data_IF_111293226566
#
_entry.id   IF_111293226566
#
_cell.length_a   1.000
_cell.length_b   1.000
_cell.length_c   1.000
_cell.angle_alpha   90.00
_cell.angle_beta   90.00
_cell.angle_gamma   90.00
#
_symmetry.space_group_name_H-M   'P 1'
#
loop_
_entity.id
_entity.type
_entity.pdbx_description
1 polymer ?
#
# COMPACT_ATOMS: atom_id res chain seq x y z
N UNK A 1 -19.08 -33.79 8.63
CA UNK A 1 -18.94 -32.61 8.23
C UNK A 1 -19.15 -31.44 9.59
N UNK A 2 -17.59 -31.53 10.15
CA UNK A 2 -18.08 -30.46 10.89
C UNK A 2 -17.53 -28.98 10.87
N UNK A 3 -18.37 -28.52 10.60
CA UNK A 3 -18.38 -27.16 10.61
C UNK A 3 -17.77 -26.49 11.90
N UNK A 4 -16.66 -26.10 11.73
CA UNK A 4 -15.72 -25.47 12.05
C UNK A 4 -16.45 -23.83 12.57
N UNK A 5 -17.19 -23.16 13.55
CA UNK A 5 -17.63 -22.17 13.81
C UNK A 5 -16.56 -20.85 13.55
N UNK A 6 -17.28 -19.78 12.77
CA UNK A 6 -16.83 -18.84 12.53
C UNK A 6 -16.22 -18.02 13.52
N UNK A 7 -14.78 -17.83 14.00
CA UNK A 7 -14.77 -16.85 15.30
C UNK A 7 -14.63 -15.43 15.12
N UNK A 8 -15.18 -14.76 15.74
CA UNK A 8 -15.00 -13.29 15.69
C UNK A 8 -13.87 -12.96 15.85
N UNK A 9 -13.43 -11.84 14.85
CA UNK A 9 -12.09 -11.13 14.39
C UNK A 9 -12.21 -9.67 15.79
N UNK A 10 -11.37 -9.93 16.43
CA UNK A 10 -11.78 -9.02 17.60
C UNK A 10 -10.51 -7.40 17.33
N UNK A 11 -10.74 -6.39 17.86
CA UNK A 11 -9.96 -5.13 17.91
C UNK A 11 -8.67 -5.54 17.91
N UNK A 12 -8.02 -6.83 18.74
CA UNK A 12 -6.86 -7.25 18.98
C UNK A 12 -6.35 -7.79 18.44
N UNK A 13 -7.24 -8.63 17.22
CA UNK A 13 -6.43 -9.39 16.24
C UNK A 13 -5.65 -8.34 14.91
N UNK A 14 -4.80 -7.72 15.73
CA UNK A 14 -3.96 -6.84 14.88
C UNK A 14 -3.31 -7.81 13.39
N UNK A 15 -3.84 -7.54 12.24
CA UNK A 15 -2.45 -8.56 11.62
C UNK A 15 -1.40 -7.75 11.31
N UNK A 16 -0.45 -8.73 11.57
CA UNK A 16 1.17 -8.99 12.13
C UNK A 16 1.60 -8.05 10.64
N UNK A 17 2.47 -7.37 10.98
CA UNK A 17 2.84 -6.47 9.82
C UNK A 17 3.69 -7.69 8.73
N UNK A 18 3.31 -7.15 7.63
CA UNK A 18 4.16 -8.12 6.77
C UNK A 18 5.34 -7.90 6.31
N UNK A 19 6.16 -8.85 6.40
CA UNK A 19 7.57 -8.55 6.34
C UNK A 19 8.20 -7.82 5.40
N UNK A 20 8.74 -6.75 5.19
CA UNK A 20 9.87 -6.43 3.96
C UNK A 20 10.47 -7.35 3.14
N UNK A 21 10.06 -7.51 2.00
CA UNK A 21 10.83 -8.28 0.80
C UNK A 21 12.41 -7.86 1.10
N UNK A 22 13.07 -9.14 0.71
CA UNK A 22 14.69 -8.85 0.99
C UNK A 22 15.07 -8.89 -0.37
N UNK A 23 14.40 -9.39 -1.28
CA UNK A 23 14.61 -9.33 -3.10
C UNK A 23 13.34 -9.10 -3.97
N UNK A 24 13.95 -8.32 -5.01
CA UNK A 24 12.78 -8.49 -6.14
C UNK A 24 11.89 -9.19 -6.05
N UNK A 25 12.50 -10.29 -6.41
CA UNK A 25 11.03 -11.97 -6.49
C UNK A 25 10.29 -12.01 -5.67
N UNK A 26 10.91 -12.21 -4.57
CA UNK A 26 9.63 -12.01 -3.40
C UNK A 26 8.97 -10.62 -3.11
N UNK A 27 9.49 -9.61 -3.52
CA UNK A 27 8.33 -8.12 -3.78
C UNK A 27 7.81 -8.18 -4.54
N UNK A 28 7.45 -8.91 -5.68
CA UNK A 28 6.96 -9.12 -6.96
C UNK A 28 5.41 -10.34 -6.79
N UNK A 29 6.21 -11.16 -5.66
CA UNK A 29 5.61 -11.88 -4.89
C UNK A 29 4.36 -11.27 -3.76
N UNK A 30 4.64 -10.13 -3.27
CA UNK A 30 3.94 -9.49 -2.42
C UNK A 30 2.87 -8.50 -2.85
N UNK A 31 3.52 -8.01 -3.68
CA UNK A 31 2.65 -7.31 -4.52
C UNK A 31 3.38 -6.40 -5.68
N UNK A 32 2.96 -4.84 -6.47
CA UNK A 32 3.33 -4.52 -7.32
C UNK A 32 3.45 -2.93 -6.29
N UNK A 33 3.45 -2.62 -5.38
CA UNK A 33 3.91 -1.60 -4.77
C UNK A 33 4.90 -1.47 -3.75
N UNK A 34 5.15 -3.15 -3.77
CA UNK A 34 6.57 -3.68 -2.34
C UNK A 34 7.37 -3.41 -3.49
N UNK A 35 6.98 -4.20 -5.35
CA UNK A 35 8.09 -4.33 -6.17
C UNK A 35 8.97 -3.17 -6.52
N UNK A 36 7.69 -1.94 -6.85
CA UNK A 36 7.76 -0.49 -7.53
C UNK A 36 8.58 0.20 -5.99
N UNK A 37 8.52 -0.30 -5.06
CA UNK A 37 9.69 0.27 -3.25
C UNK A 37 11.04 0.00 -3.46
N UNK A 38 10.96 -1.43 -3.75
CA UNK A 38 12.44 -1.57 -4.02
C UNK A 38 13.16 -1.43 -5.06
N UNK A 39 12.54 -1.50 -6.29
CA UNK A 39 13.23 -1.16 -7.78
C UNK A 39 13.24 0.54 -7.51
N UNK A 40 12.35 1.57 -6.60
CA UNK A 40 13.34 3.28 -6.42
C UNK A 40 14.35 2.82 -5.69
N UNK A 41 14.32 2.17 -4.48
CA UNK A 41 15.72 2.32 -3.38
C UNK A 41 16.89 1.43 -4.38
N UNK A 42 16.45 0.72 -5.03
CA UNK A 42 17.90 -0.10 -6.58
C UNK A 42 18.22 1.09 -6.91
N UNK A 43 17.09 1.72 -7.40
CA UNK A 43 17.69 3.53 -8.54
C UNK A 43 18.27 4.49 -7.86
N UNK A 44 17.76 4.59 -6.89
CA UNK A 44 18.39 5.69 -6.24
C UNK A 44 19.89 5.25 -5.46
N UNK A 45 20.01 3.94 -4.90
CA UNK A 45 21.24 3.68 -4.50
C UNK A 45 22.22 3.19 -5.83
N UNK A 46 22.01 2.93 -7.28
CA UNK A 46 22.41 3.29 -8.29
C UNK A 46 23.23 4.89 -8.71
N UNK A 47 22.06 5.16 -8.53
CA UNK A 47 22.45 7.23 -8.73
C UNK A 47 23.19 7.50 -7.75
N UNK A 48 23.04 7.44 -5.87
CA UNK A 48 24.15 7.52 -5.08
C UNK A 48 25.64 6.79 -5.66
N UNK A 49 25.88 6.22 -6.14
CA UNK A 49 27.11 5.00 -6.87
C UNK A 49 27.48 5.89 -7.69
N UNK A 50 27.27 6.77 -8.23
CA UNK A 50 27.30 7.76 -9.80
C UNK A 50 27.94 7.13 -10.94
N UNK A 51 27.03 7.09 -11.00
CA UNK A 51 27.15 6.07 -12.42
C UNK A 51 27.14 6.90 -14.01
N UNK A 52 27.73 6.56 -14.72
CA UNK A 52 28.32 6.74 -16.00
C UNK A 52 27.00 8.26 -16.38
N UNK A 53 27.80 8.80 -17.26
CA UNK A 53 26.99 10.36 -16.90
C UNK A 53 26.27 10.22 -18.18
N UNK A 54 25.80 9.50 -19.22
CA UNK A 54 24.72 9.14 -20.31
C UNK A 54 23.97 8.32 -19.26
N UNK A 55 23.63 7.46 -18.45
CA UNK A 55 23.11 6.75 -17.83
C UNK A 55 22.09 7.74 -17.00
N UNK A 56 22.79 8.47 -16.50
CA UNK A 56 22.28 9.56 -14.62
C UNK A 56 20.83 10.12 -15.24
N UNK A 57 20.60 10.47 -16.46
CA UNK A 57 19.06 11.29 -16.92
C UNK A 57 17.88 10.16 -16.99
N UNK A 58 18.52 9.43 -17.70
CA UNK A 58 17.42 7.75 -18.24
C UNK A 58 17.23 7.71 -16.30
N UNK A 59 18.16 7.22 -15.77
CA UNK A 59 17.71 6.88 -14.16
C UNK A 59 17.13 7.65 -13.05
N UNK A 60 17.00 9.13 -13.54
CA UNK A 60 16.79 9.75 -12.76
C UNK A 60 15.06 10.37 -13.24
N UNK A 61 15.07 9.89 -14.42
CA UNK A 61 13.59 9.77 -15.15
C UNK A 61 12.36 8.30 -14.52
N UNK A 62 13.09 7.38 -14.77
CA UNK A 62 12.87 6.11 -14.54
C UNK A 62 12.40 6.59 -12.89
N UNK A 63 12.99 6.83 -12.01
CA UNK A 63 12.93 7.22 -10.58
C UNK A 63 11.49 7.91 -10.29
N UNK A 64 11.96 8.72 -11.26
CA UNK A 64 10.41 10.01 -10.79
C UNK A 64 9.40 9.46 -11.64
N UNK A 65 9.29 8.67 -12.53
CA UNK A 65 7.85 7.30 -12.98
C UNK A 65 7.31 6.77 -12.04
N UNK A 66 8.64 5.87 -11.34
CA UNK A 66 7.89 4.73 -10.31
C UNK A 66 7.72 5.60 -9.01
N UNK A 67 8.00 6.75 -8.36
CA UNK A 67 7.27 7.48 -7.47
C UNK A 67 5.99 8.00 -7.70
N UNK A 68 5.49 8.74 -8.94
CA UNK A 68 3.93 8.71 -9.04
C UNK A 68 3.74 7.52 -9.00
N UNK A 69 4.21 6.40 -9.84
CA UNK A 69 3.19 4.91 -9.79
C UNK A 69 2.83 4.48 -8.55
N UNK A 70 3.81 4.77 -7.72
CA UNK A 70 3.88 4.11 -6.02
C UNK A 70 2.32 5.23 -5.48
N UNK A 71 3.00 6.46 -5.43
CA UNK A 71 2.05 7.55 -5.61
C UNK A 71 0.19 7.43 -6.00
N UNK A 72 0.21 6.81 -6.98
CA UNK A 72 -1.22 6.42 -7.89
C UNK A 72 -1.56 5.37 -6.56
N UNK A 73 -0.69 4.58 -6.62
CA UNK A 73 -1.35 3.36 -5.85
C UNK A 73 -1.93 3.43 -4.79
N UNK A 74 -1.40 4.31 -3.62
CA UNK A 74 -1.38 4.94 -2.27
C UNK A 74 -2.30 5.38 -2.29
N UNK A 75 -2.87 6.51 -2.71
CA UNK A 75 -3.57 7.34 -3.17
C UNK A 75 -4.97 6.44 -3.75
N UNK A 76 -5.00 5.69 -4.64
CA UNK A 76 -5.79 4.41 -4.58
C UNK A 76 -6.43 3.31 -3.63
N UNK A 77 -5.70 3.04 -2.78
CA UNK A 77 -5.68 2.31 -1.31
C UNK A 77 -6.33 2.91 -0.74
N UNK A 78 -5.83 4.64 -0.11
CA UNK A 78 -6.71 5.50 0.78
C UNK A 78 -8.29 5.50 -0.11
N UNK A 79 -8.23 5.82 -1.53
CA UNK A 79 -9.79 5.98 -1.58
C UNK A 79 -11.22 4.85 -1.36
N UNK A 80 -9.96 3.55 -1.76
CA UNK A 80 -10.60 2.63 -1.10
C UNK A 80 -11.20 2.24 0.33
N UNK A 81 -10.26 2.67 0.80
CA UNK A 81 -10.08 2.51 2.36
C UNK A 81 -11.46 3.31 3.27
N UNK A 82 -11.45 4.58 2.25
CA UNK A 82 -12.22 5.64 2.71
C UNK A 82 -13.67 5.36 2.35
N UNK A 83 -13.65 4.56 1.03
CA UNK A 83 -15.36 4.06 0.41
C UNK A 83 -15.57 2.70 1.53
N UNK A 84 -14.80 2.05 1.66
CA UNK A 84 -15.26 0.85 2.45
C UNK A 84 -15.10 1.02 4.04
N UNK A 85 -14.58 2.57 4.57
CA UNK A 85 -15.06 3.13 5.45
C UNK A 85 -16.64 3.93 6.16
N UNK A 86 -17.83 3.65 5.58
CA UNK A 86 -18.70 4.68 5.86
C UNK A 86 -19.33 3.52 7.10
N UNK A 87 -18.52 3.05 8.05
CA UNK A 87 -19.18 2.76 9.06
C UNK A 87 -19.08 3.36 10.36
N UNK A 88 -19.33 4.94 10.10
CA UNK A 88 -19.73 5.74 11.33
C UNK A 88 -20.96 4.60 11.22
N UNK A 89 -21.30 4.46 12.28
CA UNK A 89 -22.74 4.37 13.65
C UNK A 89 -23.25 5.54 13.15
N UNK A 90 -24.35 5.60 11.63
CA UNK A 90 -25.26 6.20 12.03
C UNK A 90 -25.81 6.53 13.43
N UNK A 91 -26.14 7.81 13.85
CA UNK A 91 -26.52 7.36 15.28
C UNK A 91 -28.54 7.62 14.76
N UNK A 92 -28.98 6.67 14.49
CA UNK A 92 -30.49 6.57 14.44
C UNK A 92 -31.14 6.88 15.80
N UNK A 93 -30.45 7.99 15.99
CA UNK A 93 -31.24 9.01 17.02
C UNK A 93 -32.54 9.34 16.18
N UNK A 94 -33.57 9.04 15.77
CA UNK A 94 -35.05 9.48 15.01
C UNK A 94 -35.27 10.62 16.29
N UNK A 95 -35.20 11.79 15.53
CA UNK A 95 -35.66 12.68 16.11
C UNK A 95 -36.89 13.20 16.46
N UNK A 96 -37.51 12.59 16.93
CA UNK A 96 -39.69 12.61 16.79
C UNK A 96 -40.30 13.88 17.43
N UNK A 97 -38.97 15.19 17.42
CA UNK A 97 -39.15 16.45 17.72
C UNK A 97 -39.50 17.08 16.36
N UNK A 98 -39.28 16.50 15.32
CA UNK A 98 -39.82 16.92 14.04
C UNK A 98 -40.97 16.82 13.23
N UNK A 99 -41.87 16.47 13.80
CA UNK A 99 -42.93 15.92 13.24
C UNK A 99 -44.13 17.22 14.00
#
# INVERSE_FOLDING_TARGET
MTDSPLRLVTAADKPEPKKKPDTLSEAAEQGERDLLVMMRDTIANRIDAGPPPHTLAPLMRQLREIDKEIRSLDARAEHEAKSSGANEPVSDKFDASAI
#
